data_IF_257715346336
#
_entry.id   IF_257715346336
#
_cell.length_a   1.000
_cell.length_b   1.000
_cell.length_c   1.000
_cell.angle_alpha   90.00
_cell.angle_beta   90.00
_cell.angle_gamma   90.00
#
_symmetry.space_group_name_H-M   'P 1'
#
loop_
_entity.id
_entity.type
_entity.pdbx_description
1 polymer ?
#
# COMPACT_ATOMS: atom_id res chain seq x y z
N UNK A 1 15.54 13.51 12.68
CA UNK A 1 14.70 13.70 13.59
C UNK A 1 14.71 12.13 14.07
N UNK A 2 15.53 11.77 14.77
CA UNK A 2 14.93 10.45 15.80
C UNK A 2 14.20 10.88 17.40
N UNK A 3 12.82 10.71 17.19
CA UNK A 3 12.31 10.73 18.11
C UNK A 3 12.20 9.56 19.25
N UNK A 4 12.39 9.69 20.64
CA UNK A 4 13.20 8.57 21.67
C UNK A 4 11.67 7.60 21.76
N UNK A 5 12.01 6.02 21.92
CA UNK A 5 10.98 5.51 22.19
C UNK A 5 9.89 6.22 23.35
N UNK A 6 10.55 6.45 24.20
CA UNK A 6 9.80 7.04 25.50
C UNK A 6 8.91 8.11 25.20
N UNK A 7 9.24 9.09 24.16
CA UNK A 7 8.46 10.18 23.40
C UNK A 7 7.42 9.63 22.67
N UNK A 8 7.81 8.42 21.78
CA UNK A 8 6.41 7.47 21.15
C UNK A 8 5.63 6.85 21.90
N UNK A 9 5.61 6.36 23.47
CA UNK A 9 4.94 5.67 24.50
C UNK A 9 3.95 6.91 24.80
N UNK A 10 4.73 7.86 25.62
CA UNK A 10 4.05 8.89 26.10
C UNK A 10 3.06 9.71 25.15
N UNK A 11 3.45 9.49 23.90
CA UNK A 11 2.20 10.19 23.00
C UNK A 11 1.05 9.46 22.62
N UNK A 12 1.22 7.82 22.35
CA UNK A 12 0.04 6.66 22.41
C UNK A 12 -0.61 6.84 24.01
N UNK A 13 -0.06 7.32 25.02
CA UNK A 13 -0.79 7.09 26.58
C UNK A 13 -1.29 8.07 26.28
N UNK A 14 -0.84 9.24 26.21
CA UNK A 14 -1.58 10.64 26.40
C UNK A 14 -3.39 10.99 25.51
N UNK A 15 -2.69 10.13 23.89
CA UNK A 15 -3.62 10.16 23.11
C UNK A 15 -4.92 9.24 23.61
N UNK A 16 -4.39 8.19 23.98
CA UNK A 16 -5.42 6.89 23.98
C UNK A 16 -5.91 6.65 25.67
N UNK A 17 -5.21 7.40 26.41
CA UNK A 17 -5.41 7.43 28.05
C UNK A 17 -5.45 6.21 28.45
N UNK A 18 -4.01 5.76 28.25
CA UNK A 18 -3.68 3.51 29.09
C UNK A 18 -2.39 4.06 29.05
N UNK A 19 -2.13 3.06 30.12
CA UNK A 19 -0.66 2.89 30.62
C UNK A 19 0.07 1.49 29.66
N UNK A 20 1.38 1.75 29.02
CA UNK A 20 1.97 0.91 28.84
C UNK A 20 2.84 0.62 29.41
N UNK A 21 2.93 -0.37 30.02
CA UNK A 21 4.01 -1.54 30.66
C UNK A 21 5.09 -2.06 29.88
N UNK A 22 4.67 -2.34 28.91
CA UNK A 22 6.35 -2.88 28.12
C UNK A 22 5.67 -2.21 26.68
N UNK A 23 6.90 -2.32 25.85
CA UNK A 23 7.32 -2.01 24.38
C UNK A 23 8.18 -3.26 23.96
N UNK A 24 7.49 -3.70 22.32
CA UNK A 24 8.30 -4.39 21.51
C UNK A 24 9.18 -3.31 20.24
N UNK A 25 10.28 -3.14 20.09
CA UNK A 25 10.55 -2.79 19.00
C UNK A 25 11.67 -3.07 17.83
N UNK A 26 11.10 -2.78 16.78
CA UNK A 26 11.85 -4.13 16.10
C UNK A 26 11.97 -3.35 14.45
N UNK A 27 13.16 -3.61 13.59
CA UNK A 27 13.13 -3.59 12.13
C UNK A 27 12.49 -4.62 11.42
N UNK A 28 13.16 -4.22 10.01
CA UNK A 28 12.32 -5.12 9.02
C UNK A 28 12.99 -6.72 9.01
N UNK A 29 14.29 -6.64 8.83
CA UNK A 29 15.00 -7.63 9.55
C UNK A 29 14.87 -8.11 10.80
N UNK A 30 14.29 -7.72 11.91
CA UNK A 30 13.63 -8.52 12.77
C UNK A 30 11.93 -9.32 12.36
N UNK A 31 11.62 -8.80 11.78
CA UNK A 31 10.33 -9.22 11.20
C UNK A 31 10.75 -10.74 10.19
N UNK A 32 11.52 -10.87 9.75
CA UNK A 32 12.54 -11.41 8.81
C UNK A 32 12.15 -12.63 9.68
N UNK A 33 13.40 -12.38 10.57
CA UNK A 33 14.54 -13.67 11.61
C UNK A 33 13.59 -14.32 12.34
N UNK A 34 12.00 -13.65 13.02
CA UNK A 34 11.19 -13.66 13.77
C UNK A 34 10.28 -15.06 13.18
N UNK A 35 9.94 -14.71 11.99
CA UNK A 35 9.21 -15.56 11.15
C UNK A 35 9.71 -17.06 10.45
N UNK A 36 10.67 -16.61 9.98
CA UNK A 36 11.71 -17.94 9.59
C UNK A 36 12.53 -18.45 11.16
N UNK A 37 12.62 -18.47 12.47
CA UNK A 37 12.38 -18.83 13.13
C UNK A 37 11.91 -19.63 13.41
N UNK A 38 10.69 -19.72 13.25
CA UNK A 38 9.04 -19.70 13.76
C UNK A 38 8.92 -21.09 12.30
N UNK A 39 10.15 -21.06 11.61
CA UNK A 39 9.45 -21.96 10.46
C UNK A 39 8.50 -21.59 9.29
N UNK A 40 8.26 -20.22 9.22
CA UNK A 40 7.27 -19.52 8.34
C UNK A 40 5.94 -19.50 9.49
N UNK A 41 5.06 -18.37 8.93
CA UNK A 41 3.81 -18.22 9.47
C UNK A 41 2.35 -18.55 8.18
N UNK A 42 1.20 -18.52 8.43
CA UNK A 42 0.43 -18.97 7.95
C UNK A 42 -0.71 -17.56 7.75
N UNK A 43 -1.21 -16.99 6.46
CA UNK A 43 -2.27 -15.57 6.73
C UNK A 43 -2.59 -15.90 5.60
N UNK A 44 -4.13 -15.19 5.13
CA UNK A 44 -4.87 -15.23 4.20
C UNK A 44 -4.50 -14.17 3.18
N UNK A 45 -4.54 -14.43 2.35
CA UNK A 45 -3.66 -13.54 1.27
C UNK A 45 -5.00 -13.44 -0.41
N UNK A 46 -5.18 -12.23 -0.18
CA UNK A 46 -6.65 -11.94 -1.32
C UNK A 46 -6.25 -12.19 -2.75
N UNK A 47 -4.69 -11.42 -2.69
CA UNK A 47 -4.20 -11.50 -4.41
C UNK A 47 -2.72 -12.18 -3.94
N UNK A 48 -2.34 -12.01 -5.13
CA UNK A 48 -1.05 -12.22 -5.25
C UNK A 48 -0.05 -11.14 -5.93
N UNK A 49 0.75 -11.22 -5.69
CA UNK A 49 2.02 -10.00 -6.14
C UNK A 49 3.68 -10.15 -5.59
N UNK A 50 4.39 -9.12 -6.81
CA UNK A 50 5.89 -9.02 -5.73
C UNK A 50 6.13 -7.96 -5.13
N UNK A 51 6.14 -7.73 -3.94
CA UNK A 51 6.72 -7.30 -2.85
C UNK A 51 8.02 -6.76 -2.20
N UNK A 52 8.28 -5.28 -1.60
CA UNK A 52 9.55 -5.42 -1.47
C UNK A 52 10.11 -6.28 0.02
N UNK A 53 11.34 -6.97 -0.62
CA UNK A 53 12.43 -7.04 0.39
C UNK A 53 12.89 -6.39 1.44
N UNK A 54 13.33 -7.37 2.87
CA UNK A 54 13.90 -6.47 3.95
C UNK A 54 14.85 -5.07 3.62
N UNK A 55 15.70 -5.81 1.85
CA UNK A 55 16.33 -4.65 1.65
C UNK A 55 15.80 -2.89 2.02
N UNK A 56 16.69 -2.00 2.42
CA UNK A 56 16.28 -0.59 2.68
C UNK A 56 16.57 0.12 1.49
N UNK A 57 16.69 -0.53 0.33
CA UNK A 57 16.65 -0.23 -0.82
C UNK A 57 14.92 -0.32 -1.16
N UNK A 58 14.45 1.04 -1.22
CA UNK A 58 13.12 1.45 -1.98
C UNK A 58 13.01 1.27 -3.38
N UNK A 59 11.31 0.70 -3.88
CA UNK A 59 11.35 0.19 -4.93
C UNK A 59 11.52 -1.04 -5.67
N UNK A 60 12.88 -1.63 -4.57
CA UNK A 60 12.90 -3.37 -5.38
C UNK A 60 12.22 -4.27 -5.31
N UNK A 61 10.65 -4.80 -6.07
CA UNK A 61 10.20 -5.41 -5.83
C UNK A 61 10.58 -6.73 -6.54
N UNK A 62 10.85 -7.71 -5.52
CA UNK A 62 11.59 -9.04 -5.27
C UNK A 62 10.82 -10.39 -4.66
N UNK A 63 10.21 -9.93 -3.89
CA UNK A 63 9.39 -10.97 -2.98
C UNK A 63 8.27 -11.30 -3.89
N UNK A 64 7.77 -12.65 -4.41
CA UNK A 64 6.75 -13.30 -4.53
C UNK A 64 5.86 -13.51 -3.26
N UNK A 65 4.66 -12.84 -3.33
CA UNK A 65 3.70 -13.53 -1.97
C UNK A 65 2.27 -14.20 -2.80
N UNK A 66 1.97 -15.46 -3.23
CA UNK A 66 0.93 -16.16 -3.17
C UNK A 66 -0.37 -15.43 -2.85
N UNK A 67 -1.57 -16.01 -3.34
CA UNK A 67 -3.02 -15.74 -2.81
C UNK A 67 -3.30 -16.64 -2.43
N UNK A 68 -4.47 -16.99 -1.50
CA UNK A 68 -4.65 -18.27 -1.54
C UNK A 68 -5.69 -17.95 0.34
N UNK A 69 -6.68 -18.78 0.96
CA UNK A 69 -6.24 -19.17 2.67
C UNK A 69 -5.10 -19.74 2.43
N UNK A 70 -5.10 -19.35 4.07
CA UNK A 70 -4.18 -20.59 4.95
C UNK A 70 -3.06 -20.51 4.61
N UNK A 71 -1.98 -19.87 3.60
CA UNK A 71 -1.24 -19.52 2.48
C UNK A 71 0.55 -19.84 3.63
N UNK A 72 1.02 -20.56 3.80
CA UNK A 72 2.08 -20.35 4.73
C UNK A 72 3.37 -19.16 3.86
N UNK A 73 3.79 -18.36 4.30
CA UNK A 73 4.65 -17.45 4.35
C UNK A 73 5.81 -17.64 5.05
N UNK A 74 7.21 -17.42 4.79
CA UNK A 74 8.53 -17.23 5.05
C UNK A 74 8.62 -15.89 5.62
N UNK A 75 9.78 -15.67 6.00
CA UNK A 75 10.39 -14.08 6.71
C UNK A 75 10.09 -13.17 5.59
N UNK A 76 10.59 -12.86 4.58
CA UNK A 76 10.70 -12.06 3.45
C UNK A 76 8.94 -11.98 2.84
N UNK A 77 8.59 -13.13 2.37
CA UNK A 77 7.12 -12.89 2.22
C UNK A 77 6.14 -12.65 3.35
N UNK A 78 6.23 -13.03 4.61
CA UNK A 78 5.27 -11.89 5.68
C UNK A 78 5.37 -10.90 5.52
N UNK A 79 7.29 -10.25 5.55
CA UNK A 79 7.26 -8.90 5.93
C UNK A 79 6.85 -8.01 3.98
N UNK A 80 7.27 -8.70 2.61
CA UNK A 80 6.11 -7.84 1.74
C UNK A 80 4.86 -7.73 1.74
N UNK A 81 3.83 -8.93 2.78
CA UNK A 81 2.74 -8.91 2.49
C UNK A 81 1.96 -7.67 3.60
N UNK A 82 3.33 -7.69 4.93
CA UNK A 82 2.90 -6.33 5.77
C UNK A 82 3.78 -4.66 5.57
N UNK A 83 4.03 -4.73 3.88
CA UNK A 83 4.17 -3.89 3.49
C UNK A 83 3.88 -2.98 2.70
N UNK A 84 3.01 -4.06 1.51
CA UNK A 84 2.28 -3.27 0.67
C UNK A 84 1.05 -2.92 1.16
N UNK A 85 1.02 -1.59 0.22
CA UNK A 85 0.14 -0.62 0.57
C UNK A 85 -1.09 -0.71 -0.44
N UNK A 86 -0.73 -0.33 -2.02
CA UNK A 86 -0.99 0.13 -3.23
C UNK A 86 -1.95 -0.74 -4.17
N UNK A 87 -1.74 -1.99 -3.31
CA UNK A 87 -2.55 -3.07 -4.45
C UNK A 87 -3.97 -3.60 -4.13
N UNK A 88 -4.42 -2.95 -2.48
CA UNK A 88 -5.36 -3.25 -1.69
C UNK A 88 -6.58 -2.25 -1.96
N UNK A 89 -7.67 -2.61 -2.06
CA UNK A 89 -8.24 -0.94 -2.10
C UNK A 89 -8.34 -0.57 -1.30
N UNK A 90 -8.24 -0.66 0.02
CA UNK A 90 -8.24 0.08 1.52
C UNK A 90 -7.08 0.59 1.90
N UNK A 91 -5.68 0.26 0.59
CA UNK A 91 -4.93 0.87 0.76
C UNK A 91 -3.85 0.96 2.37
N UNK A 92 -3.72 2.20 3.34
CA UNK A 92 -3.07 1.98 4.15
C UNK A 92 -3.52 1.06 5.51
N UNK A 93 -4.92 0.99 5.18
CA UNK A 93 -5.94 0.57 6.09
C UNK A 93 -5.62 -1.04 6.20
N UNK A 94 -5.35 -1.33 4.94
CA UNK A 94 -5.08 -3.16 4.27
C UNK A 94 -3.77 -3.55 4.96
N UNK A 95 -3.05 -2.77 4.69
CA UNK A 95 -1.50 -2.61 5.31
C UNK A 95 -1.39 -3.02 6.61
N UNK A 96 -2.30 -2.12 7.80
CA UNK A 96 -2.37 -2.17 8.63
C UNK A 96 -2.97 -3.04 9.16
N UNK A 97 -3.64 -4.29 8.93
CA UNK A 97 -4.58 -5.35 8.55
C UNK A 97 -3.59 -6.14 9.17
N UNK A 98 -3.45 -6.21 7.48
CA UNK A 98 -1.89 -7.36 7.05
C UNK A 98 -0.93 -7.29 8.30
N UNK A 99 -0.60 -6.36 9.40
CA UNK A 99 0.51 -6.25 10.24
C UNK A 99 -0.10 -6.62 11.07
N UNK A 100 -1.52 -6.31 11.51
CA UNK A 100 -1.92 -7.35 12.62
C UNK A 100 -1.98 -8.47 12.60
N UNK A 101 -2.81 -8.83 11.30
CA UNK A 101 -2.40 -10.68 11.06
C UNK A 101 -1.08 -11.36 11.04
N UNK A 102 -0.30 -10.66 10.84
CA UNK A 102 1.01 -11.15 10.87
C UNK A 102 2.07 -11.42 12.04
N UNK A 103 1.43 -9.92 13.20
CA UNK A 103 1.17 -10.54 14.41
C UNK A 103 0.85 -11.71 15.58
N UNK A 104 -0.62 -11.18 14.95
CA UNK A 104 -1.81 -12.82 15.37
C UNK A 104 -0.63 -13.96 14.76
N UNK A 105 -0.36 -14.37 13.74
CA UNK A 105 -0.19 -15.33 12.76
C UNK A 105 0.99 -16.04 13.68
N UNK A 106 2.17 -14.93 14.20
CA UNK A 106 3.76 -15.42 14.77
C UNK A 106 2.89 -15.59 16.17
N UNK A 107 2.03 -14.81 16.89
CA UNK A 107 1.28 -15.50 18.75
C UNK A 107 1.10 -16.95 17.84
N UNK A 108 -0.17 -17.10 17.59
CA UNK A 108 -0.50 -18.79 17.05
C UNK A 108 0.28 -19.47 16.88
N UNK A 109 1.29 -19.46 16.23
CA UNK A 109 2.91 -20.40 15.45
C UNK A 109 3.20 -20.51 16.99
N UNK A 110 4.05 -19.57 17.66
CA UNK A 110 4.22 -19.64 18.43
C UNK A 110 3.06 -20.61 19.94
N UNK A 111 2.06 -20.13 20.41
CA UNK A 111 0.93 -20.86 20.77
C UNK A 111 0.80 -22.48 20.11
N UNK A 112 0.89 -23.00 19.12
CA UNK A 112 0.80 -24.14 18.30
C UNK A 112 1.98 -24.57 18.97
N UNK A 113 3.08 -24.59 18.41
CA UNK A 113 4.56 -24.73 18.92
C UNK A 113 4.98 -25.50 20.11
N UNK A 114 4.09 -25.05 21.78
CA UNK A 114 4.15 -25.74 23.18
C UNK A 114 5.38 -25.91 23.55
N UNK A 115 6.71 -25.37 22.84
CA UNK A 115 7.72 -25.47 23.34
C UNK A 115 8.75 -24.01 23.58
N UNK A 116 8.82 -23.91 25.20
CA UNK A 116 9.92 -22.63 25.61
C UNK A 116 10.58 -22.83 24.43
N UNK A 117 11.72 -23.56 24.05
CA UNK A 117 12.60 -23.55 23.58
C UNK A 117 12.68 -22.93 22.08
N UNK A 118 11.64 -22.96 21.75
CA UNK A 118 11.39 -22.43 20.33
C UNK A 118 10.99 -20.64 20.49
N UNK A 119 10.06 -20.67 21.42
CA UNK A 119 10.40 -19.10 22.34
C UNK A 119 11.61 -18.74 22.08
N UNK A 120 12.56 -19.57 22.95
CA UNK A 120 14.23 -18.93 23.44
C UNK A 120 14.99 -18.43 21.99
N UNK A 121 14.69 -19.60 20.94
CA UNK A 121 15.38 -19.53 19.94
C UNK A 121 14.42 -17.81 18.99
N UNK A 122 13.53 -18.08 18.84
CA UNK A 122 13.07 -16.81 17.97
C UNK A 122 13.67 -15.47 18.65
N UNK A 123 13.64 -15.16 20.58
CA UNK A 123 14.02 -14.02 20.82
C UNK A 123 15.58 -14.43 20.77
N UNK A 124 16.48 -15.14 20.32
CA UNK A 124 17.86 -15.50 19.78
C UNK A 124 17.87 -14.83 18.55
N UNK A 125 17.04 -15.39 17.57
CA UNK A 125 17.27 -14.93 16.18
C UNK A 125 16.53 -13.95 16.00
N UNK A 126 15.60 -12.87 16.62
CA UNK A 126 15.58 -11.98 16.44
C UNK A 126 16.40 -10.93 17.20
N UNK A 127 17.25 -10.98 18.28
CA UNK A 127 18.54 -10.86 18.46
C UNK A 127 18.87 -9.19 18.68
N UNK A 128 19.60 -8.94 18.27
CA UNK A 128 19.69 -7.20 17.89
C UNK A 128 18.98 -6.32 17.33
N UNK A 129 18.16 -6.87 16.43
CA UNK A 129 16.76 -6.52 15.53
C UNK A 129 15.81 -6.35 16.69
N UNK A 130 15.27 -6.75 17.90
CA UNK A 130 14.79 -6.36 18.60
C UNK A 130 15.08 -5.50 20.05
N UNK A 131 14.25 -4.83 20.54
CA UNK A 131 14.52 -4.29 21.49
C UNK A 131 13.20 -4.20 22.18
N UNK A 132 13.15 -3.93 24.17
CA UNK A 132 11.93 -4.44 24.58
C UNK A 132 12.72 -4.12 26.10
N UNK A 133 12.20 -3.53 26.87
CA UNK A 133 12.23 -3.18 28.60
C UNK A 133 11.42 -4.57 29.05
N UNK A 134 11.65 -5.54 28.32
CA UNK A 134 10.69 -6.45 29.06
C UNK A 134 12.05 -7.82 29.37
N UNK A 135 12.41 -7.93 30.81
CA UNK A 135 13.31 -8.80 31.02
C UNK A 135 12.92 -10.27 30.54
N UNK A 136 14.16 -11.09 30.61
CA UNK A 136 14.13 -12.80 30.27
C UNK A 136 13.12 -13.36 31.44
N UNK A 137 12.96 -12.93 32.80
CA UNK A 137 12.31 -13.58 33.53
C UNK A 137 10.66 -13.16 33.32
N UNK A 138 10.67 -12.02 32.75
CA UNK A 138 8.76 -11.55 32.88
C UNK A 138 8.83 -12.72 31.22
N UNK A 139 9.25 -12.47 30.37
CA UNK A 139 8.75 -13.26 29.06
C UNK A 139 8.88 -14.26 29.50
N UNK A 140 9.84 -15.12 30.07
CA UNK A 140 9.72 -16.62 30.24
C UNK A 140 8.91 -16.98 31.26
N UNK A 141 8.19 -16.18 31.75
CA UNK A 141 6.80 -16.00 32.73
C UNK A 141 5.80 -16.05 32.16
N UNK A 142 5.42 -15.14 31.44
CA UNK A 142 3.89 -14.98 29.91
C UNK A 142 4.19 -16.15 29.37
N UNK A 143 5.28 -16.55 28.87
CA UNK A 143 5.11 -18.11 28.58
C UNK A 143 4.76 -18.99 29.01
N UNK A 144 5.58 -19.06 30.18
CA UNK A 144 5.02 -20.29 31.02
C UNK A 144 3.78 -20.33 31.34
N UNK A 145 2.71 -18.86 31.96
CA UNK A 145 1.52 -18.89 31.91
C UNK A 145 0.65 -19.32 30.98
N UNK A 146 1.39 -18.79 29.33
CA UNK A 146 0.29 -19.41 28.22
C UNK A 146 0.81 -20.37 28.38
N UNK A 147 1.28 -21.02 28.13
CA UNK A 147 1.36 -22.90 28.27
C UNK A 147 0.83 -23.61 29.34
N UNK A 148 0.56 -22.93 30.80
CA UNK A 148 -0.16 -23.71 31.57
C UNK A 148 -1.41 -23.27 31.10
N UNK A 149 -2.07 -22.01 31.06
CA UNK A 149 -3.19 -21.97 30.49
C UNK A 149 -4.15 -23.25 29.24
N UNK A 150 -3.25 -23.26 27.75
CA UNK A 150 -3.29 -23.80 27.12
C UNK A 150 -3.32 -25.53 27.65
N UNK A 151 -2.40 -25.85 28.24
CA UNK A 151 -2.62 -27.02 28.65
C UNK A 151 -4.10 -27.67 29.44
N UNK A 152 -4.85 -26.76 29.89
CA UNK A 152 -6.04 -26.83 30.90
C UNK A 152 -7.44 -25.97 29.72
N UNK A 153 -6.81 -25.83 28.48
CA UNK A 153 -7.76 -25.44 27.47
C UNK A 153 -8.37 -26.60 26.93
N UNK A 154 -9.86 -26.88 26.32
CA UNK A 154 -10.83 -27.84 26.50
C UNK A 154 -10.04 -28.35 24.87
N UNK A 155 -10.26 -27.59 24.40
CA UNK A 155 -10.13 -27.71 22.52
C UNK A 155 -8.31 -27.45 22.75
N UNK A 156 -7.54 -28.97 22.67
CA UNK A 156 -6.38 -28.94 22.28
C UNK A 156 -6.13 -28.77 20.94
N UNK A 157 -7.25 -28.93 20.21
CA UNK A 157 -6.29 -28.59 18.75
C UNK A 157 -7.02 -27.26 18.11
N UNK A 158 -7.56 -25.95 18.99
CA UNK A 158 -7.58 -25.19 18.18
C UNK A 158 -6.87 -24.13 19.65
N UNK A 159 -5.55 -24.53 20.30
CA UNK A 159 -4.75 -23.62 21.58
C UNK A 159 -4.92 -22.61 21.12
N UNK A 160 -4.72 -21.73 19.92
CA UNK A 160 -5.00 -20.53 19.49
C UNK A 160 -6.05 -20.08 19.94
N UNK A 161 -6.87 -20.45 19.94
CA UNK A 161 -8.36 -19.84 20.76
C UNK A 161 -8.21 -19.40 22.31
N UNK A 162 -7.16 -19.88 22.76
CA UNK A 162 -6.98 -19.35 24.08
C UNK A 162 -7.07 -17.99 24.59
N UNK A 163 -6.60 -17.30 23.77
CA UNK A 163 -6.31 -15.84 23.68
C UNK A 163 -7.20 -15.48 22.54
N UNK A 164 -8.16 -14.80 22.95
CA UNK A 164 -9.17 -14.43 21.73
C UNK A 164 -8.33 -12.39 21.62
N UNK A 165 -7.54 -12.69 20.43
CA UNK A 165 -7.19 -11.62 19.52
C UNK A 165 -7.82 -11.23 18.78
N UNK A 166 -8.12 -9.86 19.29
CA UNK A 166 -8.90 -8.87 18.97
C UNK A 166 -8.05 -7.80 18.22
N UNK A 167 -8.34 -7.13 16.77
CA UNK A 167 -7.72 -6.42 15.99
C UNK A 167 -8.73 -5.18 15.68
N UNK A 168 -8.29 -4.05 15.88
CA UNK A 168 -8.91 -3.29 15.13
C UNK A 168 -7.73 -1.82 15.00
N UNK A 169 -8.62 -0.53 14.93
CA UNK A 169 -7.24 0.64 14.25
C UNK A 169 -7.95 1.78 15.04
N UNK A 170 -7.11 3.06 15.11
CA UNK A 170 -8.10 4.49 15.56
C UNK A 170 -8.28 4.71 14.15
N UNK A 171 -9.35 5.39 14.08
CA UNK A 171 -10.00 6.03 12.56
C UNK A 171 -9.49 7.70 12.85
N UNK A 172 -9.30 7.99 11.79
CA UNK A 172 -9.77 9.65 11.48
C UNK A 172 -9.97 10.09 9.86
N UNK A 173 -9.60 11.47 9.59
CA UNK A 173 -9.46 11.61 8.11
C UNK A 173 -8.11 12.58 7.66
N UNK A 174 -8.31 12.25 6.69
CA UNK A 174 -7.11 13.13 5.81
C UNK A 174 -6.96 14.46 6.15
N UNK A 175 -5.88 15.03 6.47
CA UNK A 175 -5.42 16.34 6.68
C UNK A 175 -4.33 16.64 6.28
N UNK A 176 -4.17 17.75 6.60
CA UNK A 176 -2.33 18.47 6.15
C UNK A 176 -1.96 19.45 7.26
N UNK A 177 -0.64 19.14 7.47
CA UNK A 177 -0.46 20.24 8.53
C UNK A 177 1.23 20.71 7.80
N UNK A 178 0.80 22.05 8.26
CA UNK A 178 2.30 22.98 7.17
C UNK A 178 3.50 22.97 8.11
N UNK A 179 4.67 22.24 7.74
CA UNK A 179 6.31 22.51 8.96
C UNK A 179 6.62 23.54 8.34
N UNK A 180 6.62 24.83 8.94
CA UNK A 180 7.27 25.52 8.79
C UNK A 180 9.08 25.54 9.05
N UNK A 181 9.20 23.89 9.59
CA UNK A 181 10.54 24.12 9.31
C UNK A 181 11.30 23.83 8.25
N UNK A 182 10.21 22.50 7.78
CA UNK A 182 11.28 22.11 6.36
C UNK A 182 10.60 22.78 5.07
N UNK A 183 9.33 23.93 5.03
CA UNK A 183 8.36 24.00 4.14
C UNK A 183 7.97 23.76 3.54
N UNK A 184 7.38 22.32 3.85
CA UNK A 184 6.62 21.01 3.07
C UNK A 184 5.16 21.23 4.12
N UNK A 185 4.30 21.04 3.05
CA UNK A 185 2.85 20.15 3.40
C UNK A 185 2.69 19.12 3.51
N UNK A 186 2.25 18.99 4.88
CA UNK A 186 2.86 17.52 5.19
C UNK A 186 1.07 16.85 5.32
N UNK A 187 0.92 15.38 4.25
CA UNK A 187 -0.23 14.98 4.99
C UNK A 187 -0.13 14.13 6.06
N UNK A 188 -1.27 14.73 6.96
CA UNK A 188 -1.79 13.57 7.98
C UNK A 188 -3.06 13.32 7.88
N UNK A 189 -3.12 12.34 9.02
CA UNK A 189 -4.28 11.38 9.34
C UNK A 189 -4.88 12.26 10.69
N UNK A 190 -5.83 12.85 10.90
CA UNK A 190 -6.11 13.27 12.13
C UNK A 190 -7.20 12.64 12.51
N UNK A 191 -7.32 11.90 13.87
CA UNK A 191 -7.63 11.29 14.44
C UNK A 191 -9.46 11.47 15.02
N UNK A 192 -10.09 10.74 15.16
CA UNK A 192 -11.68 10.96 15.84
C UNK A 192 -11.32 10.89 17.13
N UNK A 193 -11.96 11.65 17.98
CA UNK A 193 -11.96 11.71 19.32
C UNK A 193 -12.96 10.38 19.51
N UNK A 194 -14.30 10.22 19.41
CA UNK A 194 -14.58 9.29 19.21
C UNK A 194 -14.01 7.99 19.15
N UNK A 195 -13.02 7.34 17.92
CA UNK A 195 -12.53 6.63 17.94
C UNK A 195 -11.50 5.95 18.95
N UNK A 196 -10.76 7.62 19.58
CA UNK A 196 -9.71 7.30 20.65
C UNK A 196 -10.76 7.10 21.72
N UNK A 197 -11.72 7.11 22.17
CA UNK A 197 -12.85 6.86 23.45
C UNK A 197 -13.04 5.53 23.41
N UNK A 198 -13.36 5.01 22.27
CA UNK A 198 -14.54 3.76 22.04
C UNK A 198 -13.18 2.90 22.16
N UNK A 199 -11.72 3.37 21.67
CA UNK A 199 -10.50 2.30 21.57
C UNK A 199 -10.00 2.13 23.17
N UNK A 200 -9.67 3.16 23.48
CA UNK A 200 -9.90 3.35 25.36
C UNK A 200 -10.27 2.70 25.76
N UNK A 201 -11.69 2.60 25.76
CA UNK A 201 -13.31 1.59 26.37
C UNK A 201 -12.64 0.14 26.15
N UNK A 202 -12.07 -0.32 24.89
CA UNK A 202 -12.10 -1.71 24.54
C UNK A 202 -10.79 -1.70 25.41
N UNK A 203 -9.80 -1.12 25.18
CA UNK A 203 -8.70 -1.59 26.68
C UNK A 203 -8.89 -1.88 27.86
N UNK A 204 -9.76 -1.08 28.32
CA UNK A 204 -9.82 -1.12 29.55
C UNK A 204 -11.03 -1.97 30.16
N UNK A 205 -12.12 -2.49 29.24
CA UNK A 205 -12.65 -3.23 29.60
C UNK A 205 -11.70 -5.09 29.36
N UNK A 206 -10.73 -4.77 28.78
CA UNK A 206 -9.65 -6.31 28.65
C UNK A 206 -8.87 -6.10 30.00
N UNK A 207 -8.15 -4.84 30.40
CA UNK A 207 -7.25 -4.84 31.59
C UNK A 207 -7.93 -4.72 32.87
N UNK A 208 -9.02 -3.91 33.10
CA UNK A 208 -9.80 -3.75 34.19
C UNK A 208 -10.96 -5.06 34.77
N UNK A 209 -10.45 -5.91 35.52
CA UNK A 209 -10.87 -6.90 36.34
C UNK A 209 -12.42 -6.52 36.99
N UNK A 210 -12.82 -5.65 37.03
CA UNK A 210 -13.57 -4.65 37.78
C UNK A 210 -15.13 -4.52 36.95
N UNK A 211 -14.24 -3.78 35.42
CA UNK A 211 -14.96 -4.05 34.45
C UNK A 211 -16.43 -4.48 34.73
N UNK A 212 -17.77 -3.77 34.92
CA UNK A 212 -19.49 -4.25 34.46
C UNK A 212 -19.55 -4.89 33.40
N UNK A 213 -19.85 -6.36 33.05
CA UNK A 213 -20.06 -6.71 31.36
C UNK A 213 -21.40 -6.34 31.57
N UNK A 214 -21.99 -5.33 30.85
CA UNK A 214 -23.06 -4.34 30.02
C UNK A 214 -23.65 -5.97 29.55
N UNK A 215 -24.47 -7.05 29.60
CA UNK A 215 -25.04 -7.39 28.77
C UNK A 215 -26.09 -6.93 27.94
N UNK A 216 -25.59 -6.46 26.28
CA UNK A 216 -26.28 -5.94 25.36
C UNK A 216 -27.72 -7.50 25.20
N UNK A 217 -28.74 -7.19 25.84
CA UNK A 217 -30.19 -8.34 26.00
C UNK A 217 -30.46 -7.85 24.56
N UNK A 218 -30.87 -6.54 24.19
CA UNK A 218 -31.79 -6.15 23.04
C UNK A 218 -30.75 -6.83 21.57
N UNK A 219 -29.96 -7.68 21.87
CA UNK A 219 -28.87 -8.02 20.11
C UNK A 219 -29.40 -9.41 19.91
N UNK A 220 -30.26 -10.12 21.51
CA UNK A 220 -30.59 -11.58 20.44
C UNK A 220 -31.74 -11.73 19.70
N UNK A 221 -31.46 -12.29 18.74
CA UNK A 221 -32.49 -12.51 17.89
C UNK A 221 -33.04 -14.20 18.14
N UNK A 222 -33.59 -14.39 18.77
CA UNK A 222 -34.18 -15.85 18.61
C UNK A 222 -34.56 -16.61 17.06
N UNK A 223 -33.72 -16.34 16.09
CA UNK A 223 -34.01 -17.05 15.30
C UNK A 223 -32.31 -17.87 14.66
N UNK A 224 -32.96 -19.43 13.76
CA UNK A 224 -31.95 -20.12 13.20
C UNK A 224 -31.10 -19.10 12.15
N UNK A 225 -31.26 -18.41 11.11
CA UNK A 225 -30.69 -17.66 10.66
C UNK A 225 -29.67 -16.69 10.84
N UNK A 226 -30.01 -16.34 11.99
CA UNK A 226 -29.46 -14.88 12.86
C UNK A 226 -28.03 -15.06 12.93
N UNK A 227 -27.02 -15.01 11.95
CA UNK A 227 -25.65 -14.57 12.46
C UNK A 227 -25.39 -13.31 13.47
N UNK A 228 -25.24 -13.57 14.54
CA UNK A 228 -24.38 -12.72 15.66
C UNK A 228 -23.06 -12.08 14.96
N UNK A 229 -23.28 -10.54 14.48
CA UNK A 229 -21.85 -9.70 14.53
C UNK A 229 -21.81 -8.63 15.30
N UNK A 230 -20.44 -9.40 15.99
CA UNK A 230 -20.35 -8.37 17.46
C UNK A 230 -19.99 -7.04 16.79
N UNK A 231 -20.22 -6.14 17.22
CA UNK A 231 -20.40 -4.48 17.16
C UNK A 231 -18.52 -4.34 17.20
N UNK A 232 -18.26 -3.11 15.55
CA UNK A 232 -16.71 -3.11 15.93
C UNK A 232 -16.04 -2.79 17.41
N UNK A 233 -15.13 -2.52 17.17
CA UNK A 233 -14.46 -1.73 18.30
C UNK A 233 -14.11 -0.23 18.32
N UNK A 234 -14.20 0.20 16.91
CA UNK A 234 -14.44 1.82 16.73
C UNK A 234 -14.95 1.48 15.06
N UNK A 235 -15.21 2.83 14.67
CA UNK A 235 -15.95 3.08 13.58
C UNK A 235 -15.29 3.67 12.45
N UNK A 236 -15.61 3.88 11.35
CA UNK A 236 -14.67 4.62 10.19
C UNK A 236 -15.16 6.05 10.83
N UNK A 237 -16.39 6.43 10.57
CA UNK A 237 -17.14 7.68 10.90
C UNK A 237 -17.22 7.95 12.30
N UNK A 238 -17.50 9.56 12.94
CA UNK A 238 -17.65 9.90 13.58
C UNK A 238 -18.43 11.15 13.55
N UNK A 239 -19.84 11.44 13.97
CA UNK A 239 -19.87 12.81 13.92
C UNK A 239 -19.63 14.02 14.70
N UNK A 240 -18.40 13.97 14.13
CA UNK A 240 -17.48 15.16 14.79
C UNK A 240 -17.44 16.22 13.89
N UNK A 241 -17.12 17.57 14.16
CA UNK A 241 -16.21 18.52 12.86
C UNK A 241 -15.25 18.23 12.62
N UNK A 242 -14.92 18.38 11.26
CA UNK A 242 -13.27 17.81 10.59
C UNK A 242 -12.90 19.53 11.23
N UNK A 243 -11.37 19.26 11.60
CA UNK A 243 -10.39 20.40 11.77
C UNK A 243 -10.17 20.94 10.33
N UNK A 244 -10.11 21.80 9.84
CA UNK A 244 -9.86 21.85 8.26
C UNK A 244 -8.12 21.74 7.86
N UNK A 245 -7.84 21.22 7.39
CA UNK A 245 -6.17 21.18 6.75
C UNK A 245 -5.56 22.78 6.88
N UNK A 246 -3.96 23.10 7.21
CA UNK A 246 -3.03 23.81 7.25
C UNK A 246 -2.91 24.21 5.16
N UNK A 247 -2.94 25.26 4.98
CA UNK A 247 -2.77 25.57 3.76
C UNK A 247 -1.26 26.15 3.90
N UNK A 248 -0.64 26.08 2.23
CA UNK A 248 0.62 26.77 2.25
C UNK A 248 0.73 28.06 2.72
N UNK A 249 1.58 28.87 3.12
CA UNK A 249 1.59 30.28 3.16
C UNK A 249 1.90 30.96 2.21
N UNK A 250 1.16 32.03 1.96
CA UNK A 250 0.91 32.87 0.74
C UNK A 250 2.89 33.08 0.17
N UNK A 251 3.97 32.98 0.97
CA UNK A 251 4.98 33.38 0.93
C UNK A 251 5.49 32.41 0.25
N UNK A 252 5.38 30.97 0.30
CA UNK A 252 5.79 29.87 -0.18
C UNK A 252 4.87 29.12 -0.91
N UNK A 253 3.64 29.53 -1.14
CA UNK A 253 2.97 29.25 -2.06
C UNK A 253 3.58 29.57 -3.74
N UNK A 254 4.07 28.68 -4.41
CA UNK A 254 4.74 28.66 -5.71
C UNK A 254 3.42 28.75 -6.83
N UNK A 255 3.50 29.38 -8.55
CA UNK A 255 2.51 28.76 -8.95
C UNK A 255 2.17 27.75 -9.67
N UNK A 256 1.76 27.87 -11.14
CA UNK A 256 1.72 26.06 -11.86
C UNK A 256 3.17 25.90 -12.41
N UNK A 257 3.32 24.85 -11.94
CA UNK A 257 4.94 24.16 -12.77
C UNK A 257 5.78 24.86 -11.97
N UNK A 258 6.02 25.26 -10.51
CA UNK A 258 6.89 25.82 -9.99
C UNK A 258 6.96 25.12 -8.30
N UNK A 259 8.21 25.04 -8.23
CA UNK A 259 9.08 24.28 -6.74
C UNK A 259 9.54 25.35 -5.99
N UNK A 260 9.12 25.62 -4.75
CA UNK A 260 10.17 26.43 -3.76
C UNK A 260 11.77 25.95 -3.66
N UNK A 261 12.74 26.78 -4.02
CA UNK A 261 14.03 26.22 -3.72
C UNK A 261 14.52 26.26 -2.64
N UNK A 262 15.66 25.95 -2.03
CA UNK A 262 16.50 25.93 -0.92
C UNK A 262 16.28 27.54 -0.63
N UNK A 263 16.63 28.45 -1.31
CA UNK A 263 16.64 30.15 -1.48
C UNK A 263 15.34 30.71 -0.75
N UNK A 264 14.33 29.62 -0.80
CA UNK A 264 12.50 30.61 -0.43
C UNK A 264 12.30 31.08 -1.86
N UNK A 265 12.83 30.91 -3.19
CA UNK A 265 12.41 31.59 -4.47
C UNK A 265 11.39 30.69 -5.17
N UNK A 266 10.40 30.85 -5.56
CA UNK A 266 9.68 29.86 -6.69
C UNK A 266 10.38 29.77 -8.26
N UNK A 267 10.69 28.34 -7.95
CA UNK A 267 11.66 28.49 -9.66
C UNK A 267 10.83 27.05 -10.44
N UNK A 268 10.94 27.57 -11.70
CA UNK A 268 10.09 26.60 -12.90
C UNK A 268 10.79 24.98 -12.62
N UNK A 269 9.39 24.40 -12.61
CA UNK A 269 10.08 22.85 -12.87
C UNK A 269 10.78 22.24 -13.93
N UNK A 270 11.66 21.49 -14.04
CA UNK A 270 12.37 20.64 -15.52
C UNK A 270 11.20 20.68 -16.40
N UNK A 271 11.69 21.53 -17.69
CA UNK A 271 11.28 21.40 -18.62
C UNK A 271 10.41 22.82 -19.05
N UNK A 272 10.53 24.02 -18.10
CA UNK A 272 10.10 24.93 -18.24
C UNK A 272 10.85 26.22 -17.86
N UNK A 273 10.31 27.00 -18.19
CA UNK A 273 10.90 28.56 -18.13
C UNK A 273 10.21 29.61 -17.53
N UNK A 274 11.40 30.57 -16.77
CA UNK A 274 10.17 31.79 -16.55
C UNK A 274 10.03 32.62 -17.08
N UNK A 275 8.88 33.27 -17.23
CA UNK A 275 8.17 34.62 -18.25
C UNK A 275 8.34 35.77 -17.41
N UNK A 276 8.32 36.69 -18.54
CA UNK A 276 7.99 38.10 -17.58
C UNK A 276 7.38 38.38 -16.61
N UNK A 277 6.44 37.33 -16.75
CA UNK A 277 5.54 37.60 -15.62
C UNK A 277 5.04 36.65 -14.30
N UNK A 278 6.53 36.13 -14.28
CA UNK A 278 6.86 35.08 -12.97
C UNK A 278 6.18 33.92 -13.31
N UNK A 279 4.70 33.53 -14.60
CA UNK A 279 4.45 32.26 -14.93
C UNK A 279 5.70 31.76 -15.30
N UNK A 280 5.75 29.88 -15.27
CA UNK A 280 6.28 28.81 -16.03
C UNK A 280 6.08 28.80 -17.32
N UNK A 281 6.63 28.70 -18.40
CA UNK A 281 5.99 28.44 -19.53
C UNK A 281 7.28 26.94 -20.64
N UNK A 282 6.78 26.04 -21.02
CA UNK A 282 7.51 25.51 -21.34
C UNK A 282 8.85 25.92 -22.44
N UNK A 283 9.68 25.05 -22.15
CA UNK A 283 10.94 25.28 -22.91
C UNK A 283 10.88 25.02 -24.27
N UNK A 284 10.73 25.72 -25.30
CA UNK A 284 11.07 25.38 -26.65
C UNK A 284 11.84 25.34 -27.10
N UNK A 285 12.29 23.96 -27.29
CA UNK A 285 13.54 23.75 -27.76
C UNK A 285 13.55 24.13 -29.29
N UNK A 286 14.65 25.33 -29.36
CA UNK A 286 14.14 25.51 -31.19
C UNK A 286 14.64 24.63 -31.93
N UNK A 287 13.62 24.48 -32.95
CA UNK A 287 13.89 23.66 -33.87
C UNK A 287 15.54 23.89 -35.28
N UNK A 288 16.34 23.21 -35.01
CA UNK A 288 16.78 23.38 -35.95
C UNK A 288 16.38 23.71 -37.02
N UNK A 289 17.11 24.95 -37.70
CA UNK A 289 16.13 25.77 -39.26
C UNK A 289 17.13 24.76 -40.32
N UNK A 290 16.22 24.38 -41.06
CA UNK A 290 16.40 23.60 -42.09
C UNK A 290 17.38 23.70 -42.46
N UNK A 291 18.34 23.30 -42.93
CA UNK A 291 19.42 23.09 -44.27
C UNK A 291 18.83 23.84 -45.74
N UNK A 292 19.18 24.34 -46.38
CA UNK A 292 18.30 24.83 -47.72
C UNK A 292 18.87 23.64 -48.62
N UNK A 293 17.79 23.08 -49.42
CA UNK A 293 17.85 21.96 -50.06
C UNK A 293 18.56 22.40 -51.38
N UNK A 294 19.84 21.74 -52.03
CA UNK A 294 20.56 22.11 -53.25
C UNK A 294 19.28 22.13 -54.43
N UNK A 295 19.31 22.95 -55.87
CA UNK A 295 18.34 22.95 -56.40
C UNK A 295 18.81 22.39 -57.85
N UNK A 296 17.71 21.82 -58.48
CA UNK A 296 18.33 20.71 -59.41
C UNK A 296 18.89 21.37 -60.91
N UNK A 297 20.28 20.79 -61.10
CA UNK A 297 20.75 21.60 -62.49
C UNK A 297 20.07 20.63 -63.56
N UNK A 298 19.77 21.62 -64.67
CA UNK A 298 18.68 21.17 -65.47
C UNK A 298 19.88 20.49 -66.74
N UNK A 299 18.88 19.31 -67.14
CA UNK A 299 19.68 18.72 -68.64
C UNK A 299 19.55 18.80 -69.43
N UNK A 300 20.75 18.86 -70.46
CA UNK A 300 20.32 20.07 -71.97
C UNK A 300 20.02 18.41 -72.90
N UNK A 301 19.20 18.98 -73.41
CA UNK A 301 18.65 18.29 -75.09
C UNK A 301 19.65 18.18 -75.82
N UNK A 302 19.30 17.38 -76.22
CA UNK A 302 20.03 16.10 -77.16
C UNK A 302 19.55 16.25 -78.57
N UNK A 303 19.30 16.20 -79.45
CA UNK A 303 17.97 16.12 -80.83
C UNK A 303 19.23 15.88 -82.00
N UNK A 304 19.85 15.02 -82.37
CA UNK A 304 20.11 14.37 -83.56
C UNK A 304 20.24 12.94 -84.08
N UNK A 305 19.87 12.48 -85.08
CA UNK A 305 19.89 11.00 -85.54
C UNK A 305 20.40 10.95 -86.90
N UNK A 306 20.45 10.02 -87.65
CA UNK A 306 20.99 8.70 -87.29
C UNK A 306 21.99 8.59 -88.49
N UNK A 307 23.24 7.08 -88.58
CA UNK A 307 23.60 6.77 -89.72
C UNK A 307 23.71 5.52 -89.11
N UNK A 308 24.22 4.06 -89.66
CA UNK A 308 23.87 2.68 -88.94
C UNK A 308 25.38 2.02 -88.86
N UNK A 309 25.45 1.00 -87.94
CA UNK A 309 26.17 -0.51 -88.11
C UNK A 309 27.70 -0.89 -88.77
N UNK A 310 28.45 -1.40 -88.28
CA UNK A 310 28.04 -2.97 -88.20
C UNK A 310 28.80 -3.93 -86.63
N UNK A 311 28.11 -4.77 -86.83
CA UNK A 311 28.75 -5.70 -85.88
C UNK A 311 29.19 -7.11 -86.89
N UNK A 312 29.71 -8.07 -86.46
CA UNK A 312 30.47 -8.56 -85.04
C UNK A 312 31.94 -9.09 -85.30
N UNK A 313 32.14 -9.67 -84.00
CA UNK A 313 32.81 -11.19 -84.40
C UNK A 313 33.23 -11.46 -82.93
N UNK A 314 33.20 -12.82 -81.99
CA UNK A 314 33.16 -13.33 -81.02
C UNK A 314 35.04 -13.78 -81.23
N UNK A 315 35.54 -14.13 -79.93
CA UNK A 315 36.72 -14.51 -80.09
C UNK A 315 36.62 -15.75 -78.31
N UNK A 316 36.75 -17.11 -78.85
CA UNK A 316 36.85 -18.27 -77.23
C UNK A 316 38.03 -18.19 -76.73
N UNK A 317 37.61 -18.69 -75.43
CA UNK A 317 37.84 -19.93 -74.64
C UNK A 317 39.34 -20.09 -74.83
N UNK A 318 40.24 -20.31 -73.90
CA UNK A 318 40.86 -21.49 -72.94
C UNK A 318 41.91 -21.06 -72.05
N UNK A 319 41.23 -21.73 -70.69
CA UNK A 319 42.41 -22.57 -70.23
C UNK A 319 42.06 -22.87 -68.65
N UNK A 320 41.92 -24.24 -68.50
CA UNK A 320 41.40 -25.14 -67.25
C UNK A 320 42.46 -24.89 -65.63
N UNK A 321 41.86 -25.33 -64.86
CA UNK A 321 42.12 -24.61 -63.47
C UNK A 321 43.34 -25.22 -62.79
N UNK A 322 43.37 -24.34 -61.73
CA UNK A 322 44.36 -25.23 -60.39
C UNK A 322 43.35 -25.06 -59.26
N UNK A 323 43.19 -25.86 -58.69
CA UNK A 323 42.28 -26.35 -57.43
C UNK A 323 42.72 -25.77 -56.19
N UNK A 324 41.36 -24.68 -55.78
CA UNK A 324 41.20 -24.01 -54.58
C UNK A 324 40.97 -24.98 -53.44
N UNK A 325 41.58 -24.87 -52.26
CA UNK A 325 40.47 -25.66 -51.02
C UNK A 325 39.24 -25.49 -50.25
N UNK A 326 38.75 -25.90 -50.48
CA UNK A 326 37.24 -25.99 -49.31
C UNK A 326 37.31 -25.58 -48.25
N UNK A 327 36.13 -24.37 -48.35
CA UNK A 327 36.19 -23.70 -46.80
C UNK A 327 34.84 -24.44 -46.04
N UNK A 328 35.10 -24.77 -45.29
CA UNK A 328 34.32 -25.55 -43.92
C UNK A 328 33.27 -24.39 -44.17
N UNK A 329 31.84 -25.20 -43.49
CA UNK A 329 30.86 -25.12 -43.38
C UNK A 329 30.07 -23.54 -42.24
N UNK A 330 30.18 -22.47 -42.07
CA UNK A 330 30.24 -21.60 -41.10
C UNK A 330 28.61 -22.25 -40.71
N UNK A 331 28.57 -22.22 -39.05
CA UNK A 331 27.17 -22.11 -38.48
C UNK A 331 26.37 -21.05 -38.94
N UNK A 332 24.75 -21.70 -38.92
CA UNK A 332 24.07 -20.81 -39.83
C UNK A 332 23.91 -19.54 -38.98
N UNK A 333 23.38 -18.21 -38.97
CA UNK A 333 23.10 -17.54 -38.42
C UNK A 333 21.38 -17.08 -38.48
N UNK A 334 20.89 -17.32 -37.30
CA UNK A 334 19.31 -17.57 -37.22
C UNK A 334 19.16 -15.67 -38.00
N UNK A 335 17.64 -16.08 -38.85
CA UNK A 335 17.54 -15.19 -39.35
C UNK A 335 16.78 -13.68 -38.42
N UNK A 336 16.47 -12.80 -38.81
CA UNK A 336 15.68 -11.78 -37.88
C UNK A 336 14.23 -11.90 -37.85
N UNK A 337 14.07 -12.28 -36.40
CA UNK A 337 12.84 -11.85 -35.73
C UNK A 337 11.94 -11.03 -36.50
N UNK A 338 10.99 -10.60 -37.26
CA UNK A 338 10.14 -9.85 -37.35
C UNK A 338 10.17 -8.97 -36.00
N UNK A 339 10.39 -7.33 -36.56
CA UNK A 339 9.60 -6.59 -35.89
C UNK A 339 8.44 -6.50 -35.37
N UNK A 340 7.62 -6.21 -34.08
CA UNK A 340 6.06 -6.29 -33.57
C UNK A 340 5.82 -4.52 -34.20
N UNK A 341 5.03 -4.33 -34.74
CA UNK A 341 4.19 -3.25 -35.19
C UNK A 341 3.78 -2.59 -33.47
N UNK A 342 4.11 -1.26 -33.97
CA UNK A 342 3.61 -0.42 -32.47
C UNK A 342 2.17 -0.49 -32.30
N UNK A 343 1.90 -2.03 -31.13
CA UNK A 343 0.43 -1.49 -30.32
C UNK A 343 0.03 -0.07 -30.30
N UNK A 344 -0.88 0.59 -30.37
CA UNK A 344 -1.51 1.38 -30.36
C UNK A 344 -2.01 1.52 -28.60
N UNK A 345 -2.05 2.78 -27.82
CA UNK A 345 -2.00 3.49 -26.69
C UNK A 345 -3.00 2.99 -26.27
N UNK A 346 -3.02 2.28 -25.13
CA UNK A 346 -4.10 1.78 -24.65
C UNK A 346 -5.25 3.12 -24.12
N UNK A 347 -6.27 2.98 -24.95
CA UNK A 347 -7.42 3.53 -24.43
C UNK A 347 -8.01 3.26 -23.36
N UNK A 348 -7.95 4.22 -22.21
CA UNK A 348 -8.48 3.91 -20.61
C UNK A 348 -9.75 3.22 -20.95
N UNK A 349 -9.78 2.30 -19.67
CA UNK A 349 -10.66 1.49 -19.54
C UNK A 349 -12.22 2.22 -19.32
N UNK A 350 -13.67 1.97 -19.57
CA UNK A 350 -14.85 2.90 -19.15
C UNK A 350 -14.89 2.69 -17.87
N UNK A 351 -15.21 4.31 -17.78
CA UNK A 351 -15.12 3.73 -15.91
C UNK A 351 -16.65 3.21 -15.36
N UNK A 352 -16.48 2.17 -14.68
CA UNK A 352 -17.44 1.22 -14.95
C UNK A 352 -17.85 1.84 -13.01
N UNK A 353 -19.34 2.31 -13.11
CA UNK A 353 -19.67 2.87 -11.83
C UNK A 353 -20.01 1.70 -11.15
N UNK A 354 -20.45 2.10 -9.72
CA UNK A 354 -21.02 0.80 -8.75
C UNK A 354 -22.65 1.06 -8.63
N UNK A 355 -22.78 0.36 -7.80
CA UNK A 355 -24.43 0.18 -7.70
C UNK A 355 -24.65 0.83 -7.06
N UNK A 356 -26.24 1.79 -7.64
CA UNK A 356 -26.82 3.49 -7.03
C UNK A 356 -25.79 4.60 -7.43
N UNK A 357 -24.81 4.59 -8.67
CA UNK A 357 -24.20 5.41 -8.75
C UNK A 357 -24.61 5.94 -10.87
N UNK A 358 -24.19 6.84 -10.95
CA UNK A 358 -23.84 7.07 -12.82
C UNK A 358 -22.71 7.66 -12.87
N UNK A 359 -22.35 7.85 -14.27
CA UNK A 359 -20.77 8.49 -15.06
C UNK A 359 -21.95 10.10 -15.48
N UNK A 360 -20.80 10.77 -15.36
CA UNK A 360 -20.97 12.05 -16.12
C UNK A 360 -19.47 12.50 -16.40
N UNK A 361 -18.98 13.04 -17.43
CA UNK A 361 -17.84 13.35 -17.72
C UNK A 361 -16.28 12.56 -17.69
N UNK A 362 -16.40 11.19 -17.26
CA UNK A 362 -15.06 10.21 -16.80
C UNK A 362 -15.44 10.05 -15.44
N UNK A 363 -15.98 10.68 -14.63
CA UNK A 363 -16.34 10.84 -13.37
C UNK A 363 -18.04 9.39 -12.56
N UNK A 364 -17.75 9.24 -11.47
CA UNK A 364 -19.12 8.37 -11.30
C UNK A 364 -19.63 9.50 -10.28
N UNK A 365 -20.94 9.59 -9.87
CA UNK A 365 -21.64 9.72 -9.04
C UNK A 365 -22.75 9.40 -8.18
N UNK A 366 -23.01 9.05 -7.05
CA UNK A 366 -23.74 8.47 -6.44
C UNK A 366 -25.63 9.70 -7.03
N UNK A 367 -27.02 8.48 -6.93
CA UNK A 367 -27.66 8.68 -7.65
C UNK A 367 -28.46 9.75 -6.40
N UNK A 368 -29.14 10.67 -6.48
CA UNK A 368 -29.99 11.28 -4.93
C UNK A 368 -30.70 10.43 -4.50
N UNK A 369 -30.37 11.03 -2.89
CA UNK A 369 -30.96 10.07 -1.76
C UNK A 369 -29.72 8.41 -1.18
N UNK A 370 -28.27 8.69 -2.70
CA UNK A 370 -27.66 7.70 -2.00
C UNK A 370 -26.61 8.63 -1.51
N UNK A 371 -25.51 7.61 -0.81
CA UNK A 371 -24.24 8.52 -0.27
C UNK A 371 -22.73 7.23 -0.45
N UNK A 372 -22.08 7.08 -0.73
CA UNK A 372 -20.98 6.40 -0.55
C UNK A 372 -19.65 6.68 -1.73
N UNK A 373 -18.87 5.47 -1.56
CA UNK A 373 -18.22 5.36 -2.94
C UNK A 373 -18.34 5.18 -4.60
N UNK A 374 -18.76 6.35 -5.30
CA UNK A 374 -19.28 6.07 -6.82
C UNK A 374 -18.76 4.89 -7.13
N UNK A 375 -17.29 4.65 -6.80
CA UNK A 375 -16.93 3.79 -7.97
C UNK A 375 -16.76 2.49 -7.34
N UNK A 376 -17.47 2.01 -6.01
CA UNK A 376 -18.04 0.73 -5.92
C UNK A 376 -19.52 0.41 -5.17
N UNK A 377 -20.19 1.18 -4.65
CA UNK A 377 -21.31 1.02 -4.08
C UNK A 377 -21.73 1.94 -3.57
N UNK A 378 -23.22 3.11 -3.97
CA UNK A 378 -23.88 4.26 -3.47
C UNK A 378 -24.89 3.21 -2.02
N UNK A 379 -24.94 3.62 -1.07
CA UNK A 379 -25.76 3.27 0.05
C UNK A 379 -26.94 4.57 0.46
N UNK A 380 -28.19 4.00 0.77
CA UNK A 380 -29.63 5.10 1.07
C UNK A 380 -29.02 6.35 2.05
N UNK A 381 -28.87 7.49 2.46
CA UNK A 381 -29.45 8.42 2.94
C UNK A 381 -30.14 7.94 4.38
N UNK A 382 -29.93 7.41 5.57
CA UNK A 382 -30.72 7.05 6.07
C UNK A 382 -31.04 8.40 7.56
N UNK A 383 -32.02 8.98 7.14
CA UNK A 383 -32.21 10.36 8.21
C UNK A 383 -32.27 9.47 9.77
N UNK A 384 -31.30 10.56 10.63
CA UNK A 384 -31.47 9.97 12.02
C UNK A 384 -32.76 9.84 12.56
N UNK A 385 -33.44 8.81 13.13
CA UNK A 385 -34.63 8.57 14.20
C UNK A 385 -34.68 9.51 15.12
N UNK A 386 -35.10 10.72 15.36
CA UNK A 386 -35.50 11.76 16.56
C UNK A 386 -35.28 11.31 17.56
N UNK A 387 -34.67 11.50 18.88
CA UNK A 387 -34.68 11.00 20.12
C UNK A 387 -36.10 10.98 20.52
N UNK A 388 -36.56 10.25 21.37
CA UNK A 388 -37.83 10.19 22.14
C UNK A 388 -37.12 11.04 23.34
N UNK A 389 -38.14 12.15 23.95
CA UNK A 389 -38.31 12.73 24.48
C UNK A 389 -38.36 11.80 26.03
N UNK A 390 -37.31 11.68 26.78
CA UNK A 390 -37.85 10.42 27.95
C UNK A 390 -38.62 11.18 29.35
N UNK A 391 -39.78 10.05 29.32
CA UNK A 391 -40.89 9.96 30.11
C UNK A 391 -40.55 10.36 31.69
N UNK A 392 -40.97 11.17 31.89
CA UNK A 392 -41.06 11.04 33.30
C UNK A 392 -41.78 10.32 34.19
N UNK A 393 -41.42 9.43 35.29
CA UNK A 393 -42.02 8.91 35.95
C UNK A 393 -42.46 9.96 36.76
N UNK A 394 -44.37 10.18 36.78
CA UNK A 394 -45.08 10.92 38.08
C UNK A 394 -45.20 9.81 38.85
N UNK A 395 -45.02 10.15 40.39
CA UNK A 395 -45.28 8.85 41.41
C UNK A 395 -46.61 9.27 41.43
N UNK A 396 -47.03 7.61 41.83
CA UNK A 396 -48.54 7.39 42.72
C UNK A 396 -48.88 8.01 43.96
N UNK A 397 -49.37 8.86 44.15
CA UNK A 397 -50.51 8.72 45.86
C UNK A 397 -51.81 8.62 45.17
N UNK A 398 -52.40 7.72 45.97
CA UNK A 398 -53.61 7.02 45.88
C UNK A 398 -54.16 5.60 46.19
#
# INVERSE_FOLDING_TARGET
>A
HAVSKQCTIDTIESLVGVDIDYYVDTNFQGVVDIVDALDGIVVDSPIAFVGQSSSAQRGHYTVYVPAGEDVRLNGEQALAFARERHLFATGDFARQEHQQEVIEAIIRKMMRTRDVNTFLKVLEAAGQNIQTNLTVDQMTSFVSYALQKTNRYYDSEHLEKVFQLRTSRVTGYSSNLWDSGSKILLYIYRLWNGSLADTRKAINRNTDMTSVISAVTNRIKWSINWEFTPSPISYDLYAEAQIPGDTIPAEYACGENQYLNEDGKCTCNAGFTMDANGGCVVQTTPTPSATPTPTPTATPDDDDEPTPAPTPTPTPDDTTPEPVPTPTPDPQTPEPTPVPTPTAEPTQPPVSCGENAYENGGACYCNDGYTGDPYSACYVIIPDEPEQPEGGEDGGGG
#
